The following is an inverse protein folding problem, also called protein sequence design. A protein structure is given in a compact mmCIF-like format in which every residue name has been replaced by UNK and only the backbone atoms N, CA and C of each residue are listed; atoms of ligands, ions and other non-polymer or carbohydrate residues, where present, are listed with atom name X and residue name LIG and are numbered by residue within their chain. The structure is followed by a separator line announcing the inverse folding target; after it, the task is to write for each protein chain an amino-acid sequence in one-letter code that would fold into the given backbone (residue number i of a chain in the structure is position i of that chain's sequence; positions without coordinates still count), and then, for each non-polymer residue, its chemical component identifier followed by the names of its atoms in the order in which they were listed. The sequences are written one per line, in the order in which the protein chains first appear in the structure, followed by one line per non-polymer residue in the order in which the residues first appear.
data_IF_378024548690
#
_entry.id   IF_378024548690
#
_cell.length_a   1.000
_cell.length_b   1.000
_cell.length_c   1.000
_cell.angle_alpha   90.00
_cell.angle_beta   90.00
_cell.angle_gamma   90.00
#
_symmetry.space_group_name_H-M   'P 1'
#
loop_
_entity.id
_entity.type
_entity.pdbx_description
1 polymer ?
#
# COMPACT_ATOMS: atom_id res chain seq x y z
N UNK A 1 13.22 4.14 13.91
CA UNK A 1 12.09 3.90 12.85
C UNK A 1 12.90 3.07 11.81
N UNK A 2 11.72 2.20 11.36
CA UNK A 2 12.15 1.15 10.11
C UNK A 2 11.56 1.83 8.78
N UNK A 3 12.41 1.63 7.86
CA UNK A 3 12.13 1.78 5.95
C UNK A 3 11.33 0.81 5.54
N UNK A 4 10.47 1.01 4.78
CA UNK A 4 10.10 0.15 4.07
C UNK A 4 10.39 0.37 2.49
N UNK A 5 10.86 -0.51 1.80
CA UNK A 5 10.65 -0.17 0.17
C UNK A 5 9.84 -1.08 -0.50
N UNK A 6 8.45 -0.19 -0.96
CA UNK A 6 8.41 -0.94 -2.35
C UNK A 6 8.61 -0.75 -3.51
N UNK A 7 9.06 -1.76 -4.46
CA UNK A 7 8.87 -1.82 -5.53
C UNK A 7 7.96 -1.85 -6.52
N UNK A 8 7.54 -1.83 -7.68
CA UNK A 8 6.55 -2.20 -8.36
C UNK A 8 7.39 -2.50 -9.86
N UNK A 9 7.05 -3.84 -10.21
CA UNK A 9 7.69 -4.49 -10.86
C UNK A 9 6.65 -4.75 -12.19
N UNK A 10 5.52 -4.88 -12.01
CA UNK A 10 4.45 -5.04 -13.02
C UNK A 10 3.29 -4.71 -12.71
N UNK A 11 2.37 -3.33 -13.90
CA UNK A 11 0.99 -3.29 -13.61
C UNK A 11 0.40 -3.69 -15.18
N UNK A 12 -0.91 -3.89 -14.49
CA UNK A 12 -2.17 -4.20 -15.49
C UNK A 12 -3.52 -4.05 -15.15
N UNK A 13 -4.71 -4.68 -16.14
CA UNK A 13 -5.72 -4.78 -15.62
C UNK A 13 -6.21 -5.94 -14.52
N UNK A 14 -5.09 -6.77 -14.81
CA UNK A 14 -5.08 -7.65 -13.21
C UNK A 14 -4.78 -7.78 -11.88
N UNK A 15 -3.60 -6.36 -11.68
CA UNK A 15 -3.51 -5.72 -10.75
C UNK A 15 -2.16 -5.03 -10.79
N UNK A 16 -1.45 -4.61 -9.81
CA UNK A 16 0.05 -4.31 -9.74
C UNK A 16 0.74 -4.99 -8.87
N UNK A 17 2.11 -5.46 -9.27
CA UNK A 17 2.88 -6.93 -8.72
C UNK A 17 3.75 -6.54 -8.24
N UNK A 18 4.10 -6.34 -6.95
CA UNK A 18 5.73 -5.79 -6.75
C UNK A 18 6.28 -6.60 -5.73
N UNK A 19 7.38 -5.88 -4.78
CA UNK A 19 8.36 -6.23 -4.18
C UNK A 19 7.90 -5.49 -2.51
N UNK A 20 8.22 -5.76 -1.61
CA UNK A 20 8.23 -4.81 -0.36
C UNK A 20 9.84 -5.45 0.25
N UNK A 21 10.17 -4.61 0.95
CA UNK A 21 11.87 -4.69 1.67
C UNK A 21 11.42 -3.90 2.90
N UNK A 22 12.12 -4.49 4.20
CA UNK A 22 11.93 -3.56 5.40
C UNK A 22 13.36 -3.64 5.79
N UNK A 23 13.99 -2.90 5.80
CA UNK A 23 15.60 -2.16 5.93
C UNK A 23 15.79 -1.74 7.56
N UNK A 24 16.75 -2.55 8.11
CA UNK A 24 17.57 -2.28 8.85
C UNK A 24 17.87 -0.61 8.82
N UNK A 25 17.43 0.45 10.06
CA UNK A 25 17.88 1.94 9.57
C UNK A 25 18.85 2.13 10.10
N UNK A 26 19.69 1.42 10.59
CA UNK A 26 21.48 1.56 10.98
C UNK A 26 22.14 0.79 9.89
N UNK A 27 21.89 -0.20 9.44
CA UNK A 27 22.55 -1.03 8.37
C UNK A 27 22.32 -1.07 6.84
N UNK A 28 21.43 -0.72 6.93
CA UNK A 28 20.74 -0.78 5.34
C UNK A 28 20.28 -2.19 5.16
N UNK A 29 20.42 -2.90 5.83
CA UNK A 29 20.37 -4.26 5.28
C UNK A 29 18.46 -4.81 5.43
N UNK A 30 18.41 -5.57 4.12
CA UNK A 30 16.91 -6.50 4.27
C UNK A 30 16.85 -7.01 5.17
N UNK A 31 15.97 -7.39 6.51
CA UNK A 31 15.81 -7.71 7.53
C UNK A 31 14.22 -8.85 7.47
N UNK A 32 13.45 -8.08 6.06
CA UNK A 32 12.42 -8.86 6.01
C UNK A 32 11.80 -8.07 4.36
N UNK A 33 11.62 -9.38 3.74
CA UNK A 33 10.62 -9.09 2.58
C UNK A 33 9.82 -10.12 1.77
N UNK A 34 8.89 -9.24 1.16
CA UNK A 34 7.38 -10.44 0.61
C UNK A 34 7.29 -9.67 -0.99
N UNK A 35 6.54 -10.14 -1.32
CA UNK A 35 6.13 -10.18 -2.78
C UNK A 35 4.45 -9.23 -2.37
N UNK A 36 4.25 -8.44 -2.92
CA UNK A 36 3.10 -7.14 -2.99
C UNK A 36 2.15 -7.38 -4.01
N UNK A 37 0.80 -7.12 -3.58
CA UNK A 37 -0.26 -6.82 -4.67
C UNK A 37 -1.44 -5.71 -4.50
N UNK A 38 -0.90 -4.94 -5.41
CA UNK A 38 -1.93 -3.57 -5.23
C UNK A 38 -3.11 -3.98 -6.30
N UNK A 39 -4.33 -3.18 -6.40
CA UNK A 39 -4.54 -2.39 -7.16
C UNK A 39 -4.25 -1.81 -8.80
N UNK A 40 -4.53 -1.81 -9.87
CA UNK A 40 -3.66 -1.58 -10.51
C UNK A 40 -3.94 0.42 -10.98
N UNK A 41 -2.77 1.14 -11.53
CA UNK A 41 -2.74 2.60 -11.36
C UNK A 41 -3.88 3.09 -11.98
N UNK A 42 -5.25 3.54 -11.49
CA UNK A 42 -6.53 4.32 -12.70
C UNK A 42 -6.10 5.71 -11.60
N UNK A 43 -5.22 6.13 -12.08
CA UNK A 43 -5.20 8.13 -11.24
C UNK A 43 -5.56 8.16 -10.42
N UNK A 44 -5.10 7.31 -9.14
CA UNK A 44 -5.57 7.70 -7.85
C UNK A 44 -7.13 7.71 -7.46
N UNK A 45 -7.95 6.99 -8.48
CA UNK A 45 -9.37 6.44 -8.13
C UNK A 45 -9.34 5.66 -6.96
N UNK A 46 -10.42 6.53 -6.15
CA UNK A 46 -10.97 5.80 -4.75
C UNK A 46 -11.55 4.29 -5.01
N UNK A 47 -11.08 3.13 -4.25
CA UNK A 47 -11.71 1.75 -4.35
C UNK A 47 -11.24 1.31 -6.04
N UNK A 48 -10.59 2.32 -6.98
CA UNK A 48 -9.98 1.31 -8.17
C UNK A 48 -8.64 1.20 -8.85
N UNK A 49 -7.90 2.10 -7.58
CA UNK A 49 -6.21 2.21 -8.11
C UNK A 49 -5.28 2.00 -6.57
N UNK A 50 -4.47 1.82 -7.60
CA UNK A 50 -3.15 1.94 -6.37
C UNK A 50 -2.88 3.58 -5.65
N UNK A 51 -2.10 3.69 -5.48
CA UNK A 51 -1.91 5.29 -4.52
C UNK A 51 -1.26 5.12 -5.42
N UNK A 52 -0.27 7.26 -5.96
CA UNK A 52 0.47 7.35 -6.29
C UNK A 52 1.98 6.68 -5.53
N UNK A 53 2.90 6.56 -6.17
CA UNK A 53 4.11 6.66 -5.96
C UNK A 53 4.99 7.63 -5.00
N UNK A 54 5.17 7.36 -3.69
CA UNK A 54 5.43 8.18 -3.09
C UNK A 54 6.08 7.89 -1.99
N UNK A 55 6.76 8.61 -0.60
CA UNK A 55 7.00 8.50 0.79
C UNK A 55 5.76 8.73 1.62
N UNK A 56 5.04 7.70 2.38
CA UNK A 56 4.15 7.68 3.01
C UNK A 56 4.77 7.26 4.45
N UNK A 57 3.92 7.90 5.55
CA UNK A 57 4.17 7.01 6.69
C UNK A 57 3.04 6.56 7.10
N UNK A 58 3.77 4.97 7.56
CA UNK A 58 2.74 4.15 8.01
C UNK A 58 2.80 3.92 9.58
N UNK A 59 1.07 3.98 9.82
CA UNK A 59 0.61 3.27 11.59
C UNK A 59 0.32 1.84 11.46
N UNK A 60 0.67 1.32 12.87
CA UNK A 60 -0.24 0.19 13.00
C UNK A 60 -1.64 0.75 13.77
N UNK A 61 -2.10 -0.15 13.02
CA UNK A 61 -3.43 0.19 13.48
C UNK A 61 -4.40 -1.72 13.79
N UNK A 62 -5.16 -1.96 14.91
CA UNK A 62 -5.93 -3.30 15.03
C UNK A 62 -7.71 -3.18 15.09
N UNK A 63 -7.89 -1.94 14.81
CA UNK A 63 -9.35 -1.75 15.05
C UNK A 63 -10.03 -1.01 13.69
N UNK A 64 -9.32 -1.68 12.77
CA UNK A 64 -10.22 -1.74 11.16
C UNK A 64 -11.20 -2.24 10.96
N UNK A 65 -12.05 -1.52 10.29
CA UNK A 65 -13.50 -2.13 9.86
C UNK A 65 -13.62 -3.60 9.24
N UNK A 66 -12.75 -3.34 8.06
CA UNK A 66 -12.42 -3.56 6.76
C UNK A 66 -11.49 -4.96 6.96
N UNK A 67 -10.03 -5.00 7.91
CA UNK A 67 -9.11 -6.40 7.89
C UNK A 67 -8.88 -6.41 9.75
N UNK A 68 -9.67 -6.92 10.19
CA UNK A 68 -9.62 -7.61 11.81
C UNK A 68 -8.00 -8.01 11.63
N UNK A 69 -7.85 -7.85 13.02
CA UNK A 69 -6.37 -8.07 13.02
C UNK A 69 -5.19 -6.85 13.30
N UNK A 70 -4.18 -7.46 12.71
CA UNK A 70 -3.12 -5.84 13.35
C UNK A 70 -2.87 -5.97 11.19
N UNK A 71 -2.98 -4.30 11.25
CA UNK A 71 -2.71 -3.54 9.91
C UNK A 71 -1.57 -2.39 10.12
N UNK A 72 -0.87 -2.06 8.89
CA UNK A 72 -0.35 -1.02 8.77
C UNK A 72 -0.78 0.02 8.22
N UNK A 73 -1.46 1.18 8.31
CA UNK A 73 -1.95 1.84 7.79
C UNK A 73 -1.51 3.17 7.47
N UNK A 74 -1.62 3.96 6.00
CA UNK A 74 -1.14 4.93 5.86
C UNK A 74 -1.68 6.41 6.79
N UNK A 75 -0.87 7.24 7.79
CA UNK A 75 -1.20 8.44 8.39
C UNK A 75 -0.88 9.82 8.00
N UNK A 76 -2.20 10.31 8.05
CA UNK A 76 -1.80 11.41 7.65
C UNK A 76 -1.32 12.70 8.97
N UNK A 77 -0.14 12.57 9.00
CA UNK A 77 0.33 13.40 10.22
C UNK A 77 0.78 15.01 9.86
N UNK A 78 -0.66 15.84 10.71
CA UNK A 78 -0.58 16.88 10.66
C UNK A 78 0.61 18.07 11.38
N UNK A 79 1.78 17.11 11.91
CA UNK A 79 2.96 17.64 12.18
C UNK A 79 3.54 17.93 11.09
N UNK A 80 3.73 16.93 9.96
CA UNK A 80 4.90 16.91 9.23
C UNK A 80 4.29 16.93 7.48
N UNK A 81 3.49 18.44 7.42
CA UNK A 81 2.85 18.74 6.57
C UNK A 81 3.95 18.51 4.89
N UNK A 82 5.21 18.13 5.16
CA UNK A 82 6.28 18.29 3.85
C UNK A 82 5.80 16.86 3.59
N UNK A 83 5.04 15.50 3.84
CA UNK A 83 4.58 14.73 3.22
C UNK A 83 3.71 14.72 2.69
N UNK A 84 3.41 13.62 1.82
CA UNK A 84 2.32 13.37 0.30
C UNK A 84 1.43 12.36 1.31
N UNK A 85 0.40 13.10 1.36
CA UNK A 85 -0.56 11.79 1.99
C UNK A 85 -1.49 11.71 0.96
N UNK A 86 -2.29 10.77 0.81
CA UNK A 86 -3.00 10.29 -0.16
C UNK A 86 -4.66 11.20 -0.58
N UNK A 87 -4.44 12.30 -1.22
CA UNK A 87 -5.79 12.98 -1.74
C UNK A 87 -7.19 12.00 -1.83
N UNK A 88 -7.75 12.38 -1.09
CA UNK A 88 -9.26 11.94 -1.35
C UNK A 88 -9.07 10.85 -1.01
N UNK A 89 -8.70 10.14 -0.03
CA UNK A 89 -8.41 8.89 0.28
C UNK A 89 -8.57 8.17 1.46
N UNK A 90 -8.85 6.84 2.27
CA UNK A 90 -8.62 6.59 3.28
C UNK A 90 -8.96 5.39 3.45
N UNK A 91 -8.29 4.61 4.68
CA UNK A 91 -8.42 3.19 4.76
C UNK A 91 -7.20 2.48 3.82
N UNK A 92 -5.79 3.38 3.36
CA UNK A 92 -5.32 3.06 2.69
C UNK A 92 -4.04 2.28 3.47
N UNK A 93 -4.22 0.56 3.47
CA UNK A 93 -3.52 -0.60 4.56
C UNK A 93 -2.57 -1.30 3.60
N UNK A 94 -1.65 -1.76 4.52
CA UNK A 94 -1.07 -3.17 3.89
C UNK A 94 -1.83 -4.37 4.75
N UNK A 95 -2.59 -5.31 4.13
CA UNK A 95 -2.77 -6.56 4.66
C UNK A 95 -2.59 -8.10 3.49
N UNK A 96 -2.81 -8.81 4.10
CA UNK A 96 -3.16 -9.84 3.01
C UNK A 96 -4.02 -9.38 1.82
N UNK A 97 -4.27 -10.11 1.01
CA UNK A 97 -4.54 -10.02 0.05
C UNK A 97 -4.76 -11.29 -0.80
N UNK A 98 -5.95 -11.58 -2.24
CA UNK A 98 -5.63 -12.86 -3.19
C UNK A 98 -5.44 -12.01 -4.74
N UNK A 99 -6.38 -11.06 -5.00
CA UNK A 99 -6.71 -10.67 -5.85
C UNK A 99 -7.10 -9.13 -6.07
N UNK A 100 -6.48 -8.20 -7.41
CA UNK A 100 -6.77 -7.38 -7.35
C UNK A 100 -6.94 -6.73 -8.63
N UNK A 101 -7.64 -6.74 -9.67
CA UNK A 101 -7.73 -6.57 -11.05
C UNK A 101 -9.06 -5.48 -11.39
N UNK A 102 -8.94 -4.98 -12.18
CA UNK A 102 -10.15 -3.97 -12.70
C UNK A 102 -11.46 -4.43 -12.82
N UNK A 103 -12.27 -4.46 -12.04
CA UNK A 103 -13.61 -4.60 -11.95
C UNK A 103 -14.54 -4.44 -12.86
N UNK A 104 -13.73 -2.90 -13.43
CA UNK A 104 -14.57 -2.10 -14.26
C UNK A 104 -14.18 -2.74 -15.42
N UNK A 105 -13.14 -3.49 -15.94
CA UNK A 105 -13.15 -4.20 -17.10
C UNK A 105 -13.48 -5.88 -16.77
N UNK A 106 -13.52 -6.06 -15.48
CA UNK A 106 -14.20 -7.68 -15.86
C UNK A 106 -12.90 -8.55 -15.09
N UNK A 107 -12.06 -8.43 -14.32
CA UNK A 107 -11.07 -8.77 -13.43
C UNK A 107 -11.72 -8.73 -11.90
N UNK A 108 -11.43 -9.97 -11.62
CA UNK A 108 -11.76 -9.97 -10.17
C UNK A 108 -11.01 -9.45 -8.99
N UNK A 109 -11.39 -8.95 -8.02
CA UNK A 109 -11.09 -8.19 -6.75
C UNK A 109 -11.17 -8.89 -5.28
N UNK A 110 -10.42 -9.28 -4.52
CA UNK A 110 -10.54 -9.97 -3.29
C UNK A 110 -9.40 -9.56 -2.53
N UNK A 111 -9.75 -7.83 -2.01
CA UNK A 111 -8.36 -7.73 -1.04
C UNK A 111 -8.73 -7.74 0.53
#
# INVERSE_FOLDING_TARGET
MRQAVLTRLETGDEGTFGRLSVLDEITGDVIYSCYTLELPWRQNARGRSCVPASDYLLKGRTDSPKHPGFVYEEWDDPATPQREDVADRDNIQIHAANLAGDEDKGYVKQL
#
